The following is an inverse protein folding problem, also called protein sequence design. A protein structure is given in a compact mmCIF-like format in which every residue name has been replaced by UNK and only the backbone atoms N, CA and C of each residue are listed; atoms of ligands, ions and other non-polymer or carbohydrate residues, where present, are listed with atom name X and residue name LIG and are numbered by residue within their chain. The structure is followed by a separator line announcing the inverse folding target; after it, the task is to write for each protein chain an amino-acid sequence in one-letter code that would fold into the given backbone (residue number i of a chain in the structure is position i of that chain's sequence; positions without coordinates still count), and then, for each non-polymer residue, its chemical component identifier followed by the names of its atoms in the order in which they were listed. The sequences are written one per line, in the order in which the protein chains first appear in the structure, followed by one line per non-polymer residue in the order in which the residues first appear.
data_IF_027630709911
#
_entry.id   IF_027630709911
#
_cell.length_a   1.000
_cell.length_b   1.000
_cell.length_c   1.000
_cell.angle_alpha   90.00
_cell.angle_beta   90.00
_cell.angle_gamma   90.00
#
_symmetry.space_group_name_H-M   'P 1'
#
loop_
_entity.id
_entity.type
_entity.pdbx_description
1 polymer ?
#
# COMPACT_ATOMS: atom_id res chain seq x y z
N UNK A 1 -0.63 -4.83 -6.36
CA UNK A 1 -0.04 -3.29 -7.16
C UNK A 1 -1.15 -2.61 -8.20
N UNK A 2 -0.82 -1.61 -7.47
CA UNK A 2 -2.33 -0.25 -8.40
C UNK A 2 -1.59 0.35 -9.29
N UNK A 3 -1.67 0.24 -10.31
CA UNK A 3 -0.99 1.08 -11.64
C UNK A 3 -0.90 2.70 -11.67
N UNK A 4 -2.28 2.96 -11.21
CA UNK A 4 -2.33 4.64 -11.39
C UNK A 4 -2.36 5.30 -9.76
N UNK A 5 -1.50 4.66 -8.88
CA UNK A 5 -1.18 5.18 -7.44
C UNK A 5 -0.28 6.27 -7.93
N UNK A 6 -0.19 8.03 -7.41
CA UNK A 6 0.94 8.67 -7.71
C UNK A 6 1.80 8.62 -6.13
N UNK A 7 3.48 8.55 -6.76
CA UNK A 7 4.04 8.27 -6.00
C UNK A 7 4.74 9.44 -5.02
N UNK A 8 4.57 10.58 -5.82
CA UNK A 8 4.86 12.13 -4.87
C UNK A 8 3.33 12.46 -4.99
N UNK A 9 3.31 13.55 -3.51
CA UNK A 9 2.35 14.06 -3.34
C UNK A 9 2.24 15.48 -2.40
N UNK A 10 1.17 16.39 -2.42
CA UNK A 10 -0.12 16.46 -3.46
C UNK A 10 0.77 16.33 -4.54
N UNK A 11 -0.24 16.20 -5.68
CA UNK A 11 0.08 16.04 -6.92
C UNK A 11 -0.13 17.36 -7.90
N UNK A 12 1.17 18.03 -7.96
CA UNK A 12 1.48 18.98 -8.70
C UNK A 12 1.94 19.10 -10.06
N UNK A 13 3.01 17.98 -10.48
CA UNK A 13 3.41 18.30 -12.11
C UNK A 13 2.45 16.97 -12.60
N UNK A 14 1.40 17.06 -12.50
CA UNK A 14 0.37 16.20 -13.47
C UNK A 14 0.59 14.80 -13.18
N UNK A 15 0.82 13.97 -14.49
CA UNK A 15 0.46 12.51 -14.37
C UNK A 15 2.56 11.98 -13.57
N UNK A 16 3.25 13.06 -14.37
CA UNK A 16 4.65 12.73 -13.83
C UNK A 16 5.43 11.62 -13.05
N UNK A 17 4.61 11.91 -11.69
CA UNK A 17 5.14 10.69 -10.50
C UNK A 17 3.50 9.85 -10.47
N UNK A 18 3.40 9.55 -11.45
CA UNK A 18 2.43 8.16 -11.70
C UNK A 18 2.44 7.02 -12.16
N UNK A 19 2.36 5.67 -10.85
CA UNK A 19 3.05 4.81 -11.15
C UNK A 19 3.72 4.19 -13.10
N UNK A 20 1.98 3.91 -13.80
CA UNK A 20 1.55 3.74 -15.19
C UNK A 20 3.16 4.94 -15.76
N UNK A 21 2.74 5.93 -15.49
CA UNK A 21 3.67 6.99 -16.65
C UNK A 21 4.70 6.93 -16.33
N UNK A 22 5.76 6.35 -14.97
CA UNK A 22 7.10 6.36 -14.87
C UNK A 22 7.54 5.02 -15.58
N UNK A 23 6.19 3.70 -15.66
CA UNK A 23 7.38 2.76 -16.19
C UNK A 23 6.96 2.93 -17.49
N UNK A 24 5.87 3.31 -18.06
CA UNK A 24 5.81 4.17 -19.73
C UNK A 24 7.07 4.55 -20.23
N UNK A 25 7.50 5.36 -19.72
CA UNK A 25 8.58 6.69 -20.07
C UNK A 25 10.15 6.08 -19.71
N UNK A 26 10.07 4.82 -18.27
CA UNK A 26 11.28 4.25 -18.32
C UNK A 26 11.40 3.15 -19.49
N UNK A 27 10.44 2.84 -20.10
CA UNK A 27 10.12 1.54 -21.02
C UNK A 27 10.48 2.12 -22.82
N UNK A 28 9.77 3.11 -23.14
CA UNK A 28 10.43 4.12 -23.78
C UNK A 28 11.68 3.98 -24.10
N UNK A 29 12.57 4.56 -23.07
CA UNK A 29 14.07 4.75 -22.90
C UNK A 29 14.49 3.76 -22.83
N UNK A 30 14.35 2.31 -23.46
CA UNK A 30 15.02 1.14 -23.15
C UNK A 30 15.14 0.38 -21.83
N UNK A 31 14.35 0.45 -21.32
CA UNK A 31 14.60 0.64 -19.75
C UNK A 31 13.61 -1.22 -20.08
N UNK A 32 14.32 -2.17 -19.53
CA UNK A 32 13.38 -3.24 -19.45
C UNK A 32 12.50 -3.28 -18.13
N UNK A 33 11.11 -4.08 -18.19
CA UNK A 33 10.49 -4.11 -16.65
C UNK A 33 10.14 -5.11 -16.56
N UNK A 34 10.13 -6.18 -15.40
CA UNK A 34 9.83 -7.14 -15.33
C UNK A 34 9.06 -7.08 -14.05
N UNK A 35 8.11 -7.82 -13.75
CA UNK A 35 7.04 -7.60 -12.48
C UNK A 35 6.48 -8.65 -12.11
N UNK A 36 6.56 -9.08 -11.27
CA UNK A 36 5.70 -10.51 -10.34
C UNK A 36 4.67 -10.42 -9.60
N UNK A 37 3.35 -10.50 -9.77
CA UNK A 37 1.79 -10.49 -9.23
C UNK A 37 1.77 -11.48 -8.63
N UNK A 38 1.32 -11.46 -6.96
CA UNK A 38 0.24 -12.55 -6.53
C UNK A 38 -0.79 -13.08 -7.53
N UNK A 39 -0.95 -14.08 -8.36
CA UNK A 39 -2.66 -14.42 -8.45
C UNK A 39 -3.45 -14.58 -7.41
N UNK A 40 -4.72 -14.07 -7.28
CA UNK A 40 -5.15 -14.43 -6.29
C UNK A 40 -6.17 -15.51 -6.66
N UNK A 41 -6.93 -15.85 -5.75
CA UNK A 41 -8.47 -16.38 -5.91
C UNK A 41 -9.33 -15.44 -5.77
N UNK A 42 -9.79 -15.27 -7.07
CA UNK A 42 -10.70 -14.37 -7.66
C UNK A 42 -12.29 -14.15 -6.30
N UNK A 43 -12.51 -15.06 -6.16
CA UNK A 43 -13.91 -15.28 -5.43
C UNK A 43 -13.84 -15.10 -4.10
N UNK A 44 -12.60 -15.04 -3.19
CA UNK A 44 -11.78 -14.74 -2.07
C UNK A 44 -11.19 -13.21 -1.88
N UNK A 45 -10.46 -13.03 -2.64
CA UNK A 45 -9.52 -11.59 -2.64
C UNK A 45 -9.85 -11.05 -3.83
N UNK A 46 -10.33 -9.35 -3.64
CA UNK A 46 -10.65 -8.25 -4.61
C UNK A 46 -9.42 -7.45 -5.22
N UNK A 47 -8.39 -8.33 -5.19
CA UNK A 47 -7.17 -6.96 -5.68
C UNK A 47 -7.16 -7.01 -7.37
N UNK A 48 -7.65 -7.68 -8.33
CA UNK A 48 -8.05 -8.01 -9.90
C UNK A 48 -6.25 -7.73 -9.93
N UNK A 49 -5.38 -8.69 -9.94
CA UNK A 49 -4.26 -8.75 -10.67
C UNK A 49 -4.20 -9.09 -11.91
N UNK A 50 -5.25 -9.58 -12.71
CA UNK A 50 -5.47 -9.36 -14.50
C UNK A 50 -5.53 -8.31 -14.49
N UNK A 51 -6.17 -7.36 -13.93
CA UNK A 51 -6.49 -6.28 -14.27
C UNK A 51 -5.02 -5.37 -14.50
N UNK A 52 -4.55 -5.55 -13.35
CA UNK A 52 -3.30 -4.98 -12.89
C UNK A 52 -1.90 -5.13 -14.44
N UNK A 53 -1.98 -6.68 -14.12
CA UNK A 53 -1.35 -7.31 -15.61
C UNK A 53 -1.79 -6.11 -16.96
N UNK A 54 -2.87 -6.38 -17.12
CA UNK A 54 -3.71 -5.96 -18.65
C UNK A 54 -3.08 -4.94 -18.81
N UNK A 55 -3.72 -3.98 -18.00
CA UNK A 55 -3.17 -2.46 -17.59
C UNK A 55 -1.23 -2.15 -17.83
N UNK A 56 -0.26 -2.22 -17.42
CA UNK A 56 0.77 -2.66 -17.43
C UNK A 56 1.30 -3.19 -18.47
N UNK A 57 0.78 -4.52 -19.03
CA UNK A 57 1.35 -4.77 -20.36
C UNK A 57 0.64 -4.22 -21.17
N UNK A 58 -0.10 -2.59 -21.62
CA UNK A 58 -0.69 -2.65 -22.41
C UNK A 58 0.39 -1.20 -22.80
N UNK A 59 0.75 -0.70 -21.28
CA UNK A 59 2.01 0.12 -21.64
C UNK A 59 2.99 0.51 -22.83
N UNK A 60 3.61 -0.68 -22.79
CA UNK A 60 5.08 -0.70 -24.12
C UNK A 60 5.30 -2.60 -23.87
N UNK A 61 5.89 -3.05 -25.07
CA UNK A 61 6.83 -4.27 -25.39
C UNK A 61 7.78 -4.20 -24.61
N UNK A 62 8.67 -3.43 -23.58
CA UNK A 62 9.49 -3.69 -22.54
C UNK A 62 8.78 -3.82 -21.26
N UNK A 63 7.67 -3.87 -21.31
CA UNK A 63 7.24 -4.50 -19.41
C UNK A 63 6.52 -5.90 -19.91
N UNK A 64 6.93 -6.66 -18.62
CA UNK A 64 6.40 -8.06 -18.73
C UNK A 64 6.02 -8.21 -17.30
N UNK A 65 4.84 -8.93 -17.56
CA UNK A 65 4.11 -8.92 -16.03
C UNK A 65 3.74 -10.60 -15.95
N UNK A 66 4.04 -11.28 -14.90
CA UNK A 66 3.96 -12.67 -14.59
C UNK A 66 3.16 -12.76 -13.05
N UNK A 67 2.18 -13.59 -13.63
CA UNK A 67 1.43 -14.00 -11.83
C UNK A 67 1.42 -15.28 -11.87
N UNK A 68 1.28 -15.62 -10.17
CA UNK A 68 1.55 -16.42 -10.06
C UNK A 68 0.82 -16.76 -8.16
N UNK A 69 0.59 -17.94 -8.12
CA UNK A 69 0.41 -19.17 -8.55
C UNK A 69 -1.23 -18.94 -9.32
N UNK A 70 -1.26 -20.30 -10.44
CA UNK A 70 -2.23 -21.07 -10.75
C UNK A 70 -2.98 -22.06 -9.93
N UNK A 71 -4.34 -21.44 -9.70
CA UNK A 71 -4.51 -22.34 -8.68
C UNK A 71 -5.56 -23.94 -8.88
N UNK A 72 -5.98 -23.51 -10.42
CA UNK A 72 -6.35 -24.42 -11.26
C UNK A 72 -5.29 -25.45 -10.87
N UNK A 73 -5.37 -26.98 -10.57
CA UNK A 73 -4.68 -28.27 -10.67
C UNK A 73 -3.00 -27.56 -9.82
N UNK A 74 -3.17 -26.72 -8.58
CA UNK A 74 -2.47 -26.68 -7.42
C UNK A 74 -2.86 -26.66 -6.31
N UNK A 75 -2.20 -27.47 -5.56
CA UNK A 75 -2.39 -27.65 -4.06
C UNK A 75 -2.39 -26.22 -3.18
N UNK A 76 -2.05 -25.08 -3.82
CA UNK A 76 -1.53 -23.92 -3.16
C UNK A 76 -2.77 -22.89 -3.19
N UNK A 77 -3.49 -22.91 -2.75
CA UNK A 77 -4.66 -22.34 -2.38
C UNK A 77 -5.15 -21.41 -1.26
N UNK A 78 -4.00 -21.06 -0.10
CA UNK A 78 -4.38 -20.59 0.98
C UNK A 78 -2.99 -20.07 0.65
N UNK A 79 -1.51 -19.76 0.58
CA UNK A 79 -0.33 -19.24 0.32
C UNK A 79 -0.31 -18.33 -0.70
N UNK A 80 0.24 -17.08 -0.56
CA UNK A 80 0.90 -16.32 -1.45
C UNK A 80 1.85 -15.31 -1.84
N UNK A 81 2.68 -14.96 -2.77
CA UNK A 81 3.62 -14.11 -2.99
C UNK A 81 2.96 -12.98 -2.17
N UNK A 82 3.94 -13.00 -1.19
CA UNK A 82 3.79 -11.34 0.05
C UNK A 82 4.52 -10.62 -0.12
N UNK A 83 6.11 -11.14 -0.40
CA UNK A 83 7.29 -9.94 -0.65
C UNK A 83 6.55 -8.54 -1.77
N UNK A 84 7.45 -7.75 -1.11
CA UNK A 84 7.40 -6.32 -1.74
C UNK A 84 8.60 -5.98 -2.18
N UNK A 85 8.75 -5.71 -3.42
CA UNK A 85 10.89 -5.92 -3.87
C UNK A 85 10.54 -4.83 -4.87
N UNK A 86 11.02 -4.11 -4.77
CA UNK A 86 11.83 -3.10 -6.43
C UNK A 86 13.40 -2.85 -6.31
N UNK A 87 13.72 -3.66 -7.72
CA UNK A 87 15.03 -3.80 -7.73
C UNK A 87 15.98 -2.99 -8.79
N UNK A 88 16.58 -2.13 -9.29
CA UNK A 88 16.81 -0.95 -10.04
C UNK A 88 18.13 -1.26 -10.28
N UNK A 89 18.02 -1.25 -11.45
CA UNK A 89 19.35 -2.49 -11.99
C UNK A 89 20.08 -3.33 -11.73
N UNK A 90 20.01 -3.81 -11.03
CA UNK A 90 20.25 -5.06 -10.00
C UNK A 90 21.47 -4.60 -9.21
N UNK A 91 21.54 -3.26 -8.96
CA UNK A 91 22.62 -2.16 -7.66
C UNK A 91 21.46 -1.38 -6.45
N UNK A 92 20.24 -1.49 -6.56
CA UNK A 92 19.45 -0.38 -5.57
C UNK A 92 18.01 -1.47 -5.53
N UNK A 93 18.13 -1.59 -4.01
CA UNK A 93 16.89 -2.35 -3.80
C UNK A 93 16.06 -2.03 -2.54
N UNK A 94 14.57 -1.90 -3.02
CA UNK A 94 13.74 -1.41 -1.81
C UNK A 94 13.33 -2.73 -1.46
N UNK A 95 13.19 -3.16 0.38
CA UNK A 95 12.40 -4.74 0.83
C UNK A 95 11.78 -3.78 1.55
N UNK A 96 10.59 -4.11 2.08
CA UNK A 96 9.25 -4.00 3.03
C UNK A 96 8.30 -4.64 2.87
N UNK A 97 7.30 -4.02 3.68
CA UNK A 97 5.61 -3.87 4.23
C UNK A 97 4.77 -3.46 3.01
N UNK A 98 5.81 -2.06 2.37
CA UNK A 98 4.56 -1.30 1.91
C UNK A 98 4.69 -1.88 0.35
N UNK A 99 3.38 -2.24 -0.30
CA UNK A 99 3.42 -2.70 -1.48
C UNK A 99 2.83 -1.32 -2.33
N UNK A 100 3.31 -1.12 -3.93
CA UNK A 100 2.67 -0.14 -4.89
C UNK A 100 1.48 -0.20 -5.08
N UNK A 101 0.32 -0.07 -4.19
CA UNK A 101 -0.91 -0.42 -4.22
C UNK A 101 -2.14 0.83 -3.39
N UNK A 102 -3.45 1.00 -3.69
CA UNK A 102 -4.12 2.09 -2.80
C UNK A 102 -4.03 1.92 -1.61
N UNK A 103 -4.36 3.20 -1.04
CA UNK A 103 -4.28 3.47 0.62
C UNK A 103 -2.94 3.33 1.54
N UNK A 104 -1.71 2.68 0.67
CA UNK A 104 -0.41 2.50 1.75
C UNK A 104 0.45 3.68 2.00
N UNK A 105 -0.31 4.92 0.82
CA UNK A 105 0.41 6.30 1.40
C UNK A 105 0.04 6.84 2.40
N UNK A 106 1.14 7.19 2.87
CA UNK A 106 0.59 8.11 4.44
C UNK A 106 1.72 9.02 4.46
N UNK A 107 2.18 10.05 5.36
CA UNK A 107 2.90 10.07 6.54
C UNK A 107 2.64 10.45 7.75
N UNK A 108 3.82 10.77 8.06
CA UNK A 108 3.80 10.80 9.64
C UNK A 108 2.38 11.37 10.63
N UNK A 109 1.76 12.17 9.90
CA UNK A 109 0.38 12.77 10.48
C UNK A 109 -0.55 11.85 10.69
N UNK A 110 -0.93 11.22 9.70
CA UNK A 110 -1.64 9.78 9.79
C UNK A 110 -2.74 10.45 9.66
N UNK A 111 -3.47 11.34 8.42
CA UNK A 111 -4.38 12.54 8.65
C UNK A 111 -5.63 11.39 8.42
N UNK A 112 -6.97 11.47 8.64
CA UNK A 112 -8.37 10.88 8.69
C UNK A 112 -9.29 11.16 8.04
N UNK A 113 -8.44 12.63 7.11
CA UNK A 113 -9.78 13.25 6.64
C UNK A 113 -8.72 13.90 5.27
N UNK A 114 -9.39 13.59 4.01
CA UNK A 114 -8.99 14.34 2.78
C UNK A 114 -10.19 14.86 1.99
N UNK A 115 -10.81 16.28 2.67
CA UNK A 115 -12.01 16.18 1.70
C UNK A 115 -11.15 17.44 0.69
N UNK A 116 -10.46 18.14 0.91
CA UNK A 116 -9.68 19.26 -0.07
C UNK A 116 -10.19 20.68 0.46
N UNK A 117 -9.09 21.64 0.88
CA UNK A 117 -9.66 22.85 0.65
C UNK A 117 -9.20 23.26 -0.65
N UNK A 118 -10.36 24.68 -0.54
CA UNK A 118 -10.03 26.02 -1.28
C UNK A 118 -9.58 27.27 -0.19
N UNK A 119 -8.14 27.40 -0.63
CA UNK A 119 -7.42 28.68 -0.27
C UNK A 119 -7.52 29.87 -0.76
N UNK A 120 -8.45 30.89 -0.15
CA UNK A 120 -8.42 31.91 -1.18
C UNK A 120 -6.73 32.88 -0.54
N UNK A 121 -6.00 32.91 -1.45
CA UNK A 121 -5.26 33.92 -1.64
C UNK A 121 -5.32 35.19 -1.14
N UNK A 122 -5.78 36.20 -0.24
CA UNK A 122 -5.73 37.38 -0.46
C UNK A 122 -4.63 37.74 -0.42
N UNK A 123 -4.98 38.50 -1.41
CA UNK A 123 -3.86 39.14 -2.46
C UNK A 123 -2.98 40.19 -1.30
N UNK A 124 -1.53 39.93 -0.97
CA UNK A 124 -0.82 41.11 -0.26
C UNK A 124 -1.03 42.25 -1.25
N UNK A 125 -0.93 43.27 -0.17
CA UNK A 125 -1.04 44.29 -0.88
C UNK A 125 -0.29 44.74 -1.53
N UNK A 126 -0.31 45.30 -2.77
CA UNK A 126 1.32 46.12 -3.79
C UNK A 126 1.36 46.75 -3.24
N UNK A 127 2.88 47.06 -3.22
CA UNK A 127 3.55 47.48 -2.48
C UNK A 127 4.05 48.78 -3.38
N UNK A 128 3.18 50.18 -2.93
CA UNK A 128 3.33 51.30 -3.29
C UNK A 128 2.74 52.01 -2.47
N UNK A 129 4.27 53.05 -2.42
CA UNK A 129 4.47 54.12 -1.25
C UNK A 129 3.73 54.24 -0.10
N UNK A 130 4.69 54.46 0.60
CA UNK A 130 5.20 54.94 2.01
C UNK A 130 4.66 56.41 1.99
N UNK A 131 3.62 57.18 2.87
CA UNK A 131 3.66 58.11 3.38
C UNK A 131 3.11 57.94 4.61
N UNK A 132 3.47 58.94 6.15
CA UNK A 132 3.24 58.36 7.06
C UNK A 132 1.73 59.05 7.97
N UNK A 133 1.95 59.07 9.31
CA UNK A 133 0.66 59.13 10.18
C UNK A 133 -0.46 59.13 10.16
N UNK A 134 -0.97 58.06 10.73
CA UNK A 134 -2.03 59.03 11.78
C UNK A 134 -2.28 58.09 13.12
N UNK A 135 -2.03 58.16 14.42
CA UNK A 135 -2.41 57.31 15.23
C UNK A 135 -3.97 56.53 15.55
N UNK A 136 -3.86 55.57 16.10
CA UNK A 136 -5.41 55.34 16.53
C UNK A 136 -5.00 53.60 17.63
N UNK A 137 -5.11 53.38 19.10
CA UNK A 137 -5.57 52.75 19.56
C UNK A 137 -6.81 51.56 19.35
N UNK A 138 -6.50 49.57 19.54
CA UNK A 138 -7.28 49.54 20.56
C UNK A 138 -7.25 47.91 20.20
N UNK A 139 -6.01 47.11 21.24
CA UNK A 139 -6.61 45.98 22.07
C UNK A 139 -7.75 45.30 21.82
N UNK A 140 -7.20 43.80 21.67
CA UNK A 140 -6.90 42.85 22.94
C UNK A 140 -8.20 42.51 22.87
N UNK A 141 -8.85 41.44 22.72
CA UNK A 141 -10.28 40.48 23.23
C UNK A 141 -9.67 39.25 22.88
N UNK A 142 -8.98 38.49 24.03
CA UNK A 142 -9.03 36.96 24.32
C UNK A 142 -10.37 37.06 25.16
N UNK A 143 -11.01 36.14 24.88
CA UNK A 143 -12.13 35.44 25.67
C UNK A 143 -12.02 34.22 26.33
N UNK A 144 -12.00 34.50 27.78
CA UNK A 144 -11.81 33.24 28.93
C UNK A 144 -12.51 32.29 29.27
N UNK A 145 -11.90 31.09 29.84
CA UNK A 145 -13.02 30.26 30.21
C UNK A 145 -13.83 30.60 31.34
N UNK A 146 -15.14 29.98 31.61
CA UNK A 146 -15.75 29.90 32.88
C UNK A 146 -16.17 28.59 32.84
N UNK A 147 -15.48 27.72 34.29
CA UNK A 147 -16.56 26.73 34.90
C UNK A 147 -16.75 27.31 36.08
N UNK A 148 -18.27 26.87 36.54
CA UNK A 148 -18.73 26.47 37.59
C UNK A 148 -20.12 25.57 37.49
N UNK A 149 -19.52 24.80 38.82
CA UNK A 149 -20.47 23.74 38.77
C UNK A 149 -21.63 24.01 39.60
N UNK A 150 -22.84 23.25 40.03
CA UNK A 150 -23.60 23.07 41.02
C UNK A 150 -24.38 21.71 40.85
N UNK A 151 -24.45 20.83 42.50
CA UNK A 151 -25.16 19.92 42.40
C UNK A 151 -26.32 19.81 43.06
N UNK A 152 -27.15 19.27 42.89
CA UNK A 152 -28.63 19.05 44.14
C UNK A 152 -29.29 17.54 43.45
N UNK A 153 -28.91 16.27 44.54
CA UNK A 153 -30.36 15.33 44.75
C UNK A 153 -31.52 15.73 45.21
N UNK A 154 -32.42 15.06 45.18
CA UNK A 154 -32.55 14.19 46.50
C UNK A 154 -33.45 12.97 46.11
N UNK A 155 -33.24 11.62 46.95
CA UNK A 155 -32.50 10.62 47.53
C UNK A 155 -34.17 10.03 48.13
N UNK A 156 -35.30 9.45 47.53
CA UNK A 156 -34.80 7.59 48.45
C UNK A 156 -36.27 7.25 48.03
N UNK A 157 -36.11 5.94 48.06
CA UNK A 157 -36.65 4.50 48.82
C UNK A 157 -36.26 2.94 47.69
N UNK A 158 -35.78 2.80 48.37
CA UNK A 158 -35.37 0.93 48.72
C UNK A 158 -36.65 -0.09 48.19
N UNK A 159 -36.52 -1.28 47.60
CA UNK A 159 -36.66 -2.83 48.10
C UNK A 159 -36.78 -3.71 47.37
N UNK A 160 -35.73 -4.69 47.39
CA UNK A 160 -35.72 -6.43 47.36
C UNK A 160 -36.00 -6.99 46.11
N UNK A 161 -34.90 -7.94 45.34
CA UNK A 161 -35.32 -9.06 45.37
C UNK A 161 -35.81 -10.05 44.55
N UNK A 162 -35.05 -10.90 43.36
CA UNK A 162 -35.10 -12.07 43.49
C UNK A 162 -34.96 -12.53 41.80
N UNK A 163 -33.47 -13.29 42.34
CA UNK A 163 -33.01 -14.78 41.33
C UNK A 163 -34.45 -15.67 40.44
N UNK A 164 -33.96 -15.93 39.31
CA UNK A 164 -34.72 -16.69 38.52
C UNK A 164 -34.04 -17.06 37.23
N UNK A 165 -33.08 -17.97 37.31
CA UNK A 165 -32.22 -19.09 36.17
C UNK A 165 -33.72 -19.32 35.22
N UNK A 166 -33.97 -19.32 33.79
CA UNK A 166 -34.51 -20.64 32.86
C UNK A 166 -33.79 -20.80 31.82
N UNK A 167 -33.46 -21.83 31.41
CA UNK A 167 -32.62 -22.60 30.20
C UNK A 167 -33.77 -22.47 29.34
N UNK A 168 -33.67 -22.45 27.96
CA UNK A 168 -34.33 -22.84 26.57
C UNK A 168 -33.62 -23.35 25.01
N UNK A 169 -33.27 -24.58 25.36
CA UNK A 169 -32.29 -24.88 24.16
C UNK A 169 -33.14 -25.31 22.70
N UNK A 170 -32.82 -25.04 21.73
CA UNK A 170 -33.06 -25.79 20.30
C UNK A 170 -33.98 -25.01 19.54
N UNK A 171 -34.19 -25.47 18.33
CA UNK A 171 -33.70 -25.78 16.69
C UNK A 171 -33.82 -25.08 16.03
N UNK A 172 -33.19 -25.36 14.48
CA UNK A 172 -32.86 -24.84 13.19
C UNK A 172 -33.92 -23.81 12.20
N UNK A 173 -33.54 -23.07 11.60
CA UNK A 173 -34.38 -22.97 10.47
C UNK A 173 -33.57 -22.96 9.05
N UNK A 174 -34.22 -23.89 8.21
CA UNK A 174 -33.61 -24.71 7.24
C UNK A 174 -33.31 -23.12 6.02
N UNK A 175 -32.47 -23.72 5.50
CA UNK A 175 -31.76 -22.76 3.68
C UNK A 175 -33.03 -22.82 3.35
N UNK A 176 -33.59 -21.51 2.32
CA UNK A 176 -34.31 -21.03 0.87
C UNK A 176 -33.80 -21.42 0.01
N UNK A 177 -33.72 -22.63 -0.90
CA UNK A 177 -33.37 -22.33 -2.22
C UNK A 177 -33.81 -21.17 -3.27
N UNK A 178 -32.33 -20.23 -3.79
CA UNK A 178 -32.77 -19.21 -4.50
C UNK A 178 -32.50 -19.95 -6.11
N UNK A 179 -33.46 -19.84 -6.97
CA UNK A 179 -33.52 -20.26 -8.18
C UNK A 179 -33.04 -18.76 -9.00
N UNK A 180 -32.12 -19.09 -10.34
CA UNK A 180 -31.61 -18.54 -10.81
C UNK A 180 -32.73 -17.91 -12.18
N UNK A 181 -33.35 -16.90 -12.44
CA UNK A 181 -33.85 -16.64 -13.58
C UNK A 181 -33.13 -15.93 -13.96
N UNK A 182 -32.65 -16.11 -15.40
CA UNK A 182 -31.59 -15.01 -16.20
C UNK A 182 -32.99 -14.34 -17.30
N UNK A 183 -32.78 -12.60 -17.07
CA UNK A 183 -33.58 -11.64 -18.01
C UNK A 183 -32.39 -10.82 -18.36
N UNK A 184 -32.28 -11.44 -19.67
CA UNK A 184 -31.31 -10.80 -21.16
C UNK A 184 -32.34 -9.12 -21.18
N UNK A 185 -31.66 -8.27 -21.23
CA UNK A 185 -31.64 -6.89 -21.44
C UNK A 185 -30.56 -6.28 -22.76
N UNK A 186 -31.31 -6.59 -23.80
CA UNK A 186 -30.75 -5.91 -25.18
C UNK A 186 -30.62 -4.31 -25.03
N UNK A 187 -29.72 -3.65 -25.22
CA UNK A 187 -29.62 -2.23 -25.57
C UNK A 187 -28.90 -1.66 -26.56
N UNK A 188 -29.30 -1.32 -27.71
CA UNK A 188 -28.86 -0.68 -29.07
C UNK A 188 -27.96 0.61 -28.55
N UNK A 189 -26.97 0.51 -29.61
CA UNK A 189 -25.86 1.65 -29.50
C UNK A 189 -26.50 2.70 -29.53
N UNK A 190 -25.84 3.79 -28.94
CA UNK A 190 -25.17 5.32 -29.24
C UNK A 190 -24.17 5.86 -29.22
N UNK A 191 -23.05 6.19 -29.93
CA UNK A 191 -21.67 6.42 -29.56
C UNK A 191 -21.80 8.15 -29.59
N UNK A 192 -20.97 8.84 -28.46
CA UNK A 192 -20.61 9.72 -28.47
C UNK A 192 -18.98 9.46 -28.12
N UNK A 193 -18.16 9.75 -28.95
CA UNK A 193 -16.95 9.94 -28.73
C UNK A 193 -16.77 11.26 -29.03
N UNK A 194 -15.15 11.42 -27.91
CA UNK A 194 -14.30 12.63 -28.05
C UNK A 194 -13.43 12.49 -26.61
N UNK A 195 -12.46 11.77 -26.77
CA UNK A 195 -11.01 12.39 -25.96
C UNK A 195 -10.15 12.71 -27.27
N UNK A 196 -9.86 13.61 -27.20
CA UNK A 196 -8.85 14.64 -28.25
C UNK A 196 -7.35 14.07 -27.85
N UNK A 197 -6.74 12.85 -28.33
CA UNK A 197 -5.21 13.24 -28.51
C UNK A 197 -4.57 13.93 -28.74
N UNK A 198 -3.77 15.10 -28.31
CA UNK A 198 -2.88 15.35 -28.71
C UNK A 198 -1.08 15.12 -27.64
N UNK A 199 -0.33 14.44 -28.82
CA UNK A 199 1.11 14.25 -28.04
C UNK A 199 1.78 15.47 -29.11
N UNK A 200 2.19 16.52 -28.54
CA UNK A 200 3.69 17.20 -29.05
C UNK A 200 4.08 18.31 -28.33
N UNK A 201 5.38 18.20 -27.96
CA UNK A 201 6.46 19.70 -28.01
C UNK A 201 6.36 19.99 -26.24
N UNK A 202 7.10 20.12 -25.40
CA UNK A 202 7.57 21.20 -24.61
C UNK A 202 6.89 22.54 -24.24
N UNK A 203 5.91 22.62 -23.37
CA UNK A 203 6.01 23.80 -23.07
C UNK A 203 5.19 23.84 -20.91
N UNK A 204 5.97 24.28 -20.64
CA UNK A 204 6.14 24.37 -18.77
C UNK A 204 4.60 25.12 -18.48
N UNK A 205 3.68 24.29 -18.98
CA UNK A 205 1.98 25.39 -18.90
C UNK A 205 1.88 25.24 -16.99
N UNK A 206 2.01 26.35 -16.95
CA UNK A 206 1.40 26.76 -15.14
C UNK A 206 -0.40 26.16 -15.22
N UNK A 207 -0.51 25.80 -14.89
CA UNK A 207 -2.22 25.48 -14.19
C UNK A 207 -2.94 26.95 -14.30
N UNK A 208 -3.88 26.83 -15.62
CA UNK A 208 -4.19 28.20 -16.11
C UNK A 208 -5.51 28.69 -15.30
N UNK A 209 -5.33 29.80 -14.14
CA UNK A 209 -5.96 30.44 -13.86
C UNK A 209 -6.93 30.81 -14.25
N UNK A 210 -8.40 30.54 -13.73
CA UNK A 210 -9.60 30.56 -14.48
C UNK A 210 -9.54 32.46 -13.56
N UNK A 211 -9.50 33.04 -14.12
CA UNK A 211 -9.71 34.85 -13.50
C UNK A 211 -11.27 34.96 -13.48
N UNK A 212 -11.91 34.52 -12.36
CA UNK A 212 -13.06 34.85 -12.03
C UNK A 212 -12.56 36.26 -10.98
N UNK A 213 -13.16 36.87 -10.71
CA UNK A 213 -12.98 38.14 -9.98
C UNK A 213 -13.01 38.37 -8.33
N UNK A 214 -12.62 36.68 -8.12
CA UNK A 214 -12.61 36.59 -6.88
C UNK A 214 -11.33 35.94 -6.66
N UNK A 215 -10.02 36.68 -6.27
CA UNK A 215 -8.77 36.54 -6.06
C UNK A 215 -8.33 34.87 -6.30
N UNK A 216 -7.53 34.87 -5.94
CA UNK A 216 -6.50 33.71 -6.40
C UNK A 216 -6.65 32.13 -5.83
N UNK A 217 -7.79 31.34 -6.43
CA UNK A 217 -8.12 30.08 -5.45
C UNK A 217 -7.05 29.27 -5.92
N UNK A 218 -6.33 28.66 -4.86
CA UNK A 218 -4.75 28.11 -5.01
C UNK A 218 -6.19 26.64 -4.44
N UNK A 219 -6.34 25.86 -4.84
CA UNK A 219 -7.13 24.23 -4.23
C UNK A 219 -5.23 23.65 -3.61
N UNK A 220 -6.07 23.58 -2.48
CA UNK A 220 -4.88 22.15 -1.68
C UNK A 220 -5.50 21.09 -2.19
N UNK A 221 -4.95 20.65 -3.41
CA UNK A 221 -4.38 19.35 -3.80
C UNK A 221 -5.07 18.01 -2.68
N UNK A 222 -6.11 17.13 -3.01
CA UNK A 222 -6.22 16.17 -2.26
C UNK A 222 -4.83 15.41 -2.16
N UNK A 223 -4.64 14.45 -1.06
CA UNK A 223 -3.61 13.42 -1.32
C UNK A 223 -4.12 12.28 -1.61
N UNK A 224 -4.98 11.88 -1.10
CA UNK A 224 -5.65 10.01 -1.66
C UNK A 224 -6.70 10.31 -2.51
N UNK A 225 -6.60 9.85 -4.06
CA UNK A 225 -7.58 10.26 -5.03
C UNK A 225 -8.07 9.07 -5.14
N UNK A 226 -9.48 9.12 -5.57
CA UNK A 226 -10.16 7.98 -5.67
C UNK A 226 -10.35 6.87 -4.91
N UNK A 227 -9.71 5.08 -5.64
CA UNK A 227 -9.29 4.35 -4.44
C UNK A 227 -8.50 4.54 -4.29
N UNK A 228 -7.64 5.33 -3.84
CA UNK A 228 -6.62 5.48 -2.64
C UNK A 228 -6.77 6.18 -1.40
N UNK A 229 -8.35 6.71 -1.68
CA UNK A 229 -8.77 7.27 0.04
C UNK A 229 -10.15 5.63 1.11
N UNK A 230 -9.11 5.04 1.12
CA UNK A 230 -10.24 3.81 1.78
C UNK A 230 -10.01 3.59 3.62
N UNK A 231 -10.74 2.63 3.67
CA UNK A 231 -10.83 2.34 4.89
C UNK A 231 -11.51 1.05 4.91
N UNK A 232 -10.34 -0.15 5.04
CA UNK A 232 -10.30 -1.76 4.99
C UNK A 232 -11.25 -2.21 6.15
N UNK A 233 -11.29 -1.62 7.10
CA UNK A 233 -12.23 -1.80 7.93
C UNK A 233 -13.67 -1.98 7.66
N UNK A 234 -13.94 -0.56 7.50
CA UNK A 234 -15.48 -0.74 6.61
C UNK A 234 -16.18 -1.08 5.81
N UNK A 235 -14.90 -0.96 4.40
CA UNK A 235 -15.51 -1.32 2.76
C UNK A 235 -14.57 -1.99 2.07
N UNK A 236 -13.86 -3.12 1.12
CA UNK A 236 -13.20 -3.83 0.76
C UNK A 236 -13.14 -2.83 -0.60
N UNK A 237 -12.16 -2.87 -1.55
CA UNK A 237 -12.23 -2.25 -2.55
C UNK A 237 -13.07 -2.43 -3.85
N UNK A 238 -13.69 -2.13 -4.57
CA UNK A 238 -15.06 -2.81 -5.59
C UNK A 238 -14.52 -1.74 -6.87
N UNK A 239 -14.54 -2.03 -7.75
CA UNK A 239 -14.67 -1.79 -9.56
C UNK A 239 -12.97 -0.51 -9.67
N UNK A 240 -12.14 -2.05 -9.28
CA UNK A 240 -10.95 -1.28 -9.46
C UNK A 240 -10.25 -0.74 -10.49
N UNK A 241 -10.91 -0.86 -11.84
CA UNK A 241 -11.20 -0.56 -13.49
C UNK A 241 -11.20 1.24 -13.23
N UNK A 242 -11.86 1.91 -12.27
CA UNK A 242 -11.84 3.15 -11.96
C UNK A 242 -11.89 3.87 -10.71
N UNK A 243 -9.96 3.90 -11.16
CA UNK A 243 -9.28 4.09 -10.45
C UNK A 243 -8.86 5.72 -9.44
N UNK A 244 -10.08 6.80 -10.51
CA UNK A 244 -10.23 8.05 -9.53
C UNK A 244 -11.48 8.35 -8.89
N UNK A 245 -12.62 6.93 -8.89
CA UNK A 245 -13.37 6.97 -8.72
C UNK A 245 -13.70 6.79 -6.99
N UNK A 246 -13.91 7.41 -6.00
CA UNK A 246 -14.39 7.24 -4.73
C UNK A 246 -15.19 5.93 -4.64
N UNK A 247 -15.19 5.35 -3.46
CA UNK A 247 -15.87 4.03 -3.23
C UNK A 247 -16.68 4.11 -1.69
N UNK A 248 -16.13 5.02 -0.80
CA UNK A 248 -16.75 5.66 0.76
C UNK A 248 -16.83 7.02 -0.07
N UNK A 249 -17.67 7.59 1.12
CA UNK A 249 -17.92 9.10 0.82
C UNK A 249 -17.16 9.91 1.88
N UNK A 250 -16.53 10.61 1.51
CA UNK A 250 -15.39 11.22 2.13
C UNK A 250 -15.67 12.32 3.42
N UNK A 251 -16.94 12.46 3.48
CA UNK A 251 -17.60 13.60 4.23
C UNK A 251 -18.05 12.89 5.74
N UNK A 252 -18.14 12.05 5.27
CA UNK A 252 -18.99 11.16 6.57
C UNK A 252 -18.28 9.60 7.13
N UNK A 253 -17.30 9.13 5.95
CA UNK A 253 -15.76 8.03 6.10
C UNK A 253 -14.57 8.82 6.48
N UNK A 254 -14.08 8.49 7.74
CA UNK A 254 -12.40 8.49 7.46
C UNK A 254 -11.90 7.60 7.15
N UNK A 255 -10.76 7.79 6.32
CA UNK A 255 -10.37 7.14 5.96
C UNK A 255 -9.00 6.08 6.79
N UNK A 256 -8.79 4.91 6.55
CA UNK A 256 -7.66 4.12 7.68
C UNK A 256 -6.40 4.79 7.22
N UNK A 257 -5.40 5.12 8.76
CA UNK A 257 -3.99 5.11 8.42
C UNK A 257 -3.29 4.30 8.20
N UNK A 258 -2.19 4.39 7.21
CA UNK A 258 -1.36 3.18 6.91
C UNK A 258 0.35 3.32 7.73
N UNK A 259 0.12 2.92 8.44
CA UNK A 259 1.67 2.85 8.96
C UNK A 259 2.41 1.61 8.98
N UNK A 260 3.45 1.92 8.45
CA UNK A 260 4.44 0.31 7.48
C UNK A 260 5.80 1.18 7.58
N UNK A 261 6.54 -0.33 6.97
CA UNK A 261 8.59 0.16 7.45
C UNK A 261 8.80 -0.56 5.94
N UNK A 262 9.49 0.49 5.69
CA UNK A 262 10.58 -0.24 4.28
C UNK A 262 11.85 0.38 4.55
N UNK A 263 12.64 0.01 3.95
CA UNK A 263 14.11 -0.01 4.30
C UNK A 263 14.83 -0.59 2.01
N UNK A 264 15.68 0.40 2.16
CA UNK A 264 16.89 0.59 0.69
C UNK A 264 17.85 0.13 1.09
N UNK A 265 18.52 -1.24 0.08
CA UNK A 265 20.05 -1.38 0.33
C UNK A 265 20.94 -1.63 -1.09
N UNK A 266 21.62 -1.33 -1.08
CA UNK A 266 22.82 -0.71 -2.68
C UNK A 266 23.52 -2.03 -2.74
N UNK A 267 24.37 -2.26 -3.66
CA UNK A 267 25.56 -2.51 -4.25
C UNK A 267 25.21 -4.02 -4.16
N UNK A 268 25.98 -5.23 -3.16
CA UNK A 268 26.30 -6.63 -3.03
C UNK A 268 24.80 -7.32 -2.51
N UNK A 269 24.04 -6.55 -1.43
CA UNK A 269 23.22 -6.67 -0.88
C UNK A 269 21.48 -6.93 -1.72
N UNK A 270 21.57 -5.19 -2.86
CA UNK A 270 20.74 -5.69 -4.08
C UNK A 270 20.87 -6.40 -5.05
N UNK A 271 21.97 -6.88 -5.11
CA UNK A 271 22.00 -7.88 -6.16
C UNK A 271 21.54 -9.14 -5.59
N UNK A 272 21.91 -9.54 -3.96
CA UNK A 272 20.80 -10.30 -3.31
C UNK A 272 19.74 -10.74 -3.75
N UNK A 273 18.77 -10.14 -3.48
CA UNK A 273 17.40 -9.15 -3.73
C UNK A 273 17.42 -9.50 -4.98
N UNK A 274 17.59 -9.34 -6.16
CA UNK A 274 17.78 -9.26 -7.33
C UNK A 274 18.07 -11.56 -7.44
N UNK A 275 18.70 -11.61 -7.31
CA UNK A 275 18.90 -12.97 -7.44
C UNK A 275 17.83 -13.67 -6.70
N UNK A 276 17.58 -13.21 -5.82
CA UNK A 276 15.46 -14.18 -5.28
C UNK A 276 15.11 -13.88 -6.01
N UNK A 277 14.77 -12.52 -7.02
CA UNK A 277 13.51 -11.89 -7.77
C UNK A 277 13.77 -12.98 -9.54
N UNK A 278 15.03 -13.32 -9.86
CA UNK A 278 15.75 -14.09 -11.07
C UNK A 278 15.38 -15.25 -10.67
N UNK A 279 15.03 -15.59 -9.75
CA UNK A 279 14.96 -17.31 -9.43
C UNK A 279 13.60 -17.40 -9.73
N UNK A 280 12.80 -17.00 -9.10
CA UNK A 280 11.25 -16.98 -9.09
C UNK A 280 10.82 -16.48 -10.45
N UNK A 281 11.46 -15.40 -11.16
CA UNK A 281 11.24 -15.36 -12.25
C UNK A 281 11.19 -16.38 -13.40
N UNK A 282 13.00 -17.02 -13.52
CA UNK A 282 13.27 -18.04 -14.49
C UNK A 282 12.16 -19.38 -14.12
N UNK A 283 11.80 -19.74 -12.60
CA UNK A 283 11.18 -20.85 -12.03
C UNK A 283 9.51 -20.81 -12.78
N UNK A 284 8.80 -19.23 -12.55
CA UNK A 284 7.45 -19.15 -13.17
C UNK A 284 7.54 -19.67 -14.29
N UNK A 285 8.62 -18.86 -15.40
CA UNK A 285 8.43 -18.79 -16.71
C UNK A 285 8.44 -20.64 -16.80
N UNK A 286 9.22 -21.41 -16.30
CA UNK A 286 9.13 -22.97 -17.09
C UNK A 286 7.72 -23.26 -16.88
N UNK A 287 7.51 -23.38 -15.16
CA UNK A 287 6.50 -24.11 -14.87
C UNK A 287 5.41 -23.52 -15.60
N UNK A 288 5.02 -22.35 -16.37
CA UNK A 288 3.97 -22.17 -17.03
C UNK A 288 3.81 -22.05 -18.66
N UNK A 289 3.19 -22.94 -18.98
CA UNK A 289 3.53 -22.91 -20.80
C UNK A 289 2.76 -21.55 -21.28
N UNK A 290 2.22 -20.62 -21.04
CA UNK A 290 1.75 -19.33 -21.68
C UNK A 290 2.97 -18.60 -21.32
N UNK A 291 4.13 -18.56 -20.22
CA UNK A 291 5.41 -17.85 -19.96
C UNK A 291 6.43 -18.12 -20.89
N UNK A 292 6.55 -19.68 -21.53
CA UNK A 292 7.54 -20.21 -22.13
C UNK A 292 7.98 -19.82 -23.21
N UNK A 293 7.39 -18.66 -23.89
CA UNK A 293 7.64 -17.82 -25.35
C UNK A 293 8.58 -16.85 -25.08
N UNK A 294 9.97 -17.36 -26.41
CA UNK A 294 10.60 -16.32 -26.09
C UNK A 294 10.19 -14.55 -26.04
N UNK A 295 9.16 -14.00 -25.84
CA UNK A 295 8.86 -12.34 -25.24
C UNK A 295 8.78 -12.50 -23.83
N UNK A 296 9.07 -13.70 -22.50
CA UNK A 296 9.24 -13.62 -21.59
C UNK A 296 10.81 -13.95 -21.45
N UNK A 297 11.78 -13.00 -21.34
CA UNK A 297 13.37 -13.74 -21.59
C UNK A 297 13.74 -14.05 -19.76
N UNK A 298 14.37 -14.76 -20.46
CA UNK A 298 14.90 -15.72 -18.81
C UNK A 298 16.32 -14.34 -18.40
N UNK A 299 16.36 -14.37 -16.97
CA UNK A 299 17.11 -13.13 -16.23
C UNK A 299 18.29 -14.28 -16.15
N UNK A 300 19.18 -12.97 -15.91
CA UNK A 300 20.86 -13.28 -15.29
C UNK A 300 20.77 -12.56 -14.25
N UNK A 301 21.57 -12.64 -13.06
CA UNK A 301 22.16 -12.17 -11.92
C UNK A 301 23.19 -11.35 -12.64
N UNK A 302 23.42 -10.13 -12.72
CA UNK A 302 25.24 -9.08 -12.49
C UNK A 302 25.87 -9.93 -11.67
N UNK A 303 27.08 -9.99 -12.28
CA UNK A 303 28.34 -10.69 -11.54
C UNK A 303 28.69 -10.14 -10.01
N UNK A 304 28.97 -10.52 -9.39
CA UNK A 304 29.23 -10.17 -7.94
C UNK A 304 30.78 -9.41 -8.02
N UNK A 305 31.71 -9.98 -8.94
CA UNK A 305 32.88 -9.62 -8.71
C UNK A 305 32.85 -8.33 -10.26
N UNK A 306 32.14 -7.61 -10.85
CA UNK A 306 32.74 -7.25 -12.11
C UNK A 306 31.56 -5.93 -11.73
N UNK A 307 30.10 -6.20 -11.55
CA UNK A 307 29.26 -5.24 -11.45
C UNK A 307 29.23 -4.20 -10.22
N UNK A 308 30.20 -3.64 -10.18
CA UNK A 308 30.54 -2.55 -9.29
C UNK A 308 29.44 -1.20 -9.29
N UNK A 309 29.66 -1.00 -10.33
CA UNK A 309 28.69 0.33 -10.51
C UNK A 309 27.20 0.52 -9.69
N UNK A 310 27.53 1.81 -8.84
CA UNK A 310 26.64 2.48 -8.36
C UNK A 310 26.36 3.71 -9.08
N UNK A 311 24.91 3.80 -9.74
CA UNK A 311 24.64 5.38 -10.94
C UNK A 311 23.71 6.04 -9.64
N UNK A 312 23.24 5.42 -8.95
CA UNK A 312 22.48 6.50 -7.91
C UNK A 312 22.67 5.55 -6.40
N UNK A 313 22.52 6.28 -5.55
CA UNK A 313 22.09 6.09 -3.93
C UNK A 313 21.20 6.94 -3.40
N UNK A 314 20.70 6.02 -2.67
CA UNK A 314 19.64 7.23 -1.95
C UNK A 314 20.60 8.09 -0.91
N UNK A 315 19.59 8.96 -0.97
CA UNK A 315 20.16 10.21 -0.05
C UNK A 315 19.51 9.28 1.55
N UNK A 316 20.70 10.15 2.29
CA UNK A 316 20.68 9.59 4.36
C UNK A 316 20.84 8.10 4.16
N UNK A 317 21.43 7.18 3.38
CA UNK A 317 22.10 5.57 3.56
C UNK A 317 23.23 6.26 4.31
N UNK A 318 23.25 5.47 5.02
CA UNK A 318 24.20 4.75 6.46
C UNK A 318 25.11 3.59 5.99
N UNK A 319 26.10 3.28 6.07
CA UNK A 319 27.10 2.24 6.25
C UNK A 319 26.60 1.30 7.18
N UNK A 320 26.28 -0.33 7.32
CA UNK A 320 25.55 -1.05 8.43
C UNK A 320 25.90 -2.38 7.42
N UNK A 321 26.15 -3.03 8.56
CA UNK A 321 26.36 -4.92 7.58
C UNK A 321 24.70 -5.52 7.25
N UNK A 322 24.71 -5.75 6.34
CA UNK A 322 23.32 -6.02 6.09
C UNK A 322 23.11 -7.61 5.23
N UNK A 323 22.19 -8.42 5.89
CA UNK A 323 22.13 -9.77 5.04
C UNK A 323 20.63 -10.10 4.50
N UNK A 324 20.12 -10.46 3.54
CA UNK A 324 18.91 -10.64 3.37
C UNK A 324 18.80 -12.33 3.29
N UNK A 325 17.25 -11.84 3.91
CA UNK A 325 16.49 -13.43 4.53
C UNK A 325 15.39 -13.41 3.37
N UNK A 326 14.95 -14.64 3.51
CA UNK A 326 13.54 -14.76 3.02
C UNK A 326 12.52 -16.17 3.47
N UNK A 327 11.32 -16.45 2.99
CA UNK A 327 10.86 -17.28 3.17
C UNK A 327 10.33 -18.04 2.00
N UNK A 328 10.61 -19.37 1.37
CA UNK A 328 10.84 -19.81 -0.09
C UNK A 328 10.65 -21.26 0.21
N UNK A 329 9.93 -21.98 -0.67
CA UNK A 329 9.69 -23.20 -0.88
C UNK A 329 9.62 -23.79 -2.43
N UNK A 330 9.31 -25.19 -2.54
CA UNK A 330 9.50 -25.47 -3.74
C UNK A 330 8.19 -24.73 -5.01
N UNK A 331 7.57 -24.95 -3.94
CA UNK A 331 6.15 -24.01 -4.80
C UNK A 331 6.22 -22.59 -5.06
N UNK A 332 7.03 -22.01 -4.76
CA UNK A 332 7.27 -20.31 -4.80
C UNK A 332 8.28 -20.48 -5.53
N UNK A 333 9.75 -21.16 -5.28
CA UNK A 333 10.69 -20.75 -6.01
C UNK A 333 11.27 -21.78 -6.74
N UNK A 334 10.88 -23.05 -6.28
CA UNK A 334 11.74 -24.13 -6.90
C UNK A 334 12.85 -25.01 -6.13
N UNK A 335 12.93 -24.49 -4.82
CA UNK A 335 13.78 -25.19 -4.24
C UNK A 335 13.66 -26.51 -3.15
N UNK A 336 14.25 -27.46 -3.30
CA UNK A 336 14.23 -28.43 -2.93
C UNK A 336 13.92 -28.84 -1.38
N UNK A 337 14.50 -27.50 -0.70
CA UNK A 337 14.42 -28.16 0.56
C UNK A 337 13.77 -26.00 1.00
N UNK A 338 12.80 -25.96 1.55
CA UNK A 338 12.43 -25.15 2.07
C UNK A 338 13.58 -23.79 3.13
N UNK A 339 13.49 -22.79 3.03
CA UNK A 339 14.07 -21.96 3.35
C UNK A 339 13.11 -20.68 4.34
N UNK A 340 13.53 -20.81 5.77
CA UNK A 340 13.41 -20.33 6.65
C UNK A 340 13.65 -19.32 7.28
N UNK A 341 14.56 -18.45 6.54
CA UNK A 341 16.33 -17.63 7.46
C UNK A 341 15.25 -16.66 8.16
N UNK A 342 14.09 -16.01 7.75
CA UNK A 342 13.76 -14.87 8.19
C UNK A 342 13.29 -15.26 9.65
N UNK A 343 12.64 -16.64 9.63
CA UNK A 343 12.31 -17.09 10.92
C UNK A 343 13.49 -17.69 12.12
N UNK A 344 14.42 -18.10 11.66
CA UNK A 344 15.86 -17.86 12.13
C UNK A 344 16.50 -16.98 12.45
N UNK A 345 16.09 -15.90 11.83
CA UNK A 345 17.05 -14.90 12.50
C UNK A 345 16.06 -14.28 13.41
N UNK A 346 14.86 -14.08 13.07
CA UNK A 346 13.84 -13.23 14.60
C UNK A 346 14.44 -13.96 15.60
N UNK A 347 14.32 -15.63 15.79
CA UNK A 347 14.35 -16.06 16.72
C UNK A 347 16.12 -16.05 17.21
N UNK A 348 16.78 -16.22 16.34
CA UNK A 348 18.49 -15.19 17.01
C UNK A 348 18.64 -14.23 18.18
N UNK A 349 17.97 -13.28 17.07
CA UNK A 349 17.85 -11.32 17.27
C UNK A 349 17.52 -11.54 18.75
N UNK A 350 16.15 -12.30 19.01
CA UNK A 350 15.37 -12.31 20.61
C UNK A 350 17.04 -12.95 21.64
N UNK A 351 17.04 -14.28 21.45
CA UNK A 351 17.59 -14.85 22.30
C UNK A 351 18.98 -14.39 22.67
N UNK A 352 19.73 -13.29 21.73
CA UNK A 352 20.89 -12.94 21.82
C UNK A 352 20.92 -11.43 22.64
N UNK A 353 19.93 -10.61 22.11
CA UNK A 353 18.96 -9.10 22.60
C UNK A 353 19.48 -8.95 24.58
N UNK A 354 20.21 -8.30 24.67
CA UNK A 354 20.85 -7.57 25.98
C UNK A 354 19.43 -7.07 26.61
N UNK A 355 18.96 -6.15 26.20
CA UNK A 355 18.29 -4.58 26.86
C UNK A 355 17.21 -4.93 26.64
N UNK A 356 16.49 -4.42 25.05
CA UNK A 356 14.90 -4.64 24.87
C UNK A 356 14.93 -5.14 23.62
N UNK A 357 13.85 -5.41 23.34
CA UNK A 357 13.53 -6.03 21.78
C UNK A 357 11.82 -4.84 21.55
N UNK A 358 12.38 -4.21 20.75
CA UNK A 358 10.99 -3.48 19.76
C UNK A 358 10.71 -3.83 18.48
N UNK A 359 8.79 -4.41 18.73
CA UNK A 359 8.40 -5.21 17.56
C UNK A 359 7.26 -4.72 17.12
N UNK A 360 6.99 -4.08 15.90
CA UNK A 360 5.99 -3.92 15.18
C UNK A 360 5.67 -4.83 14.06
N UNK A 361 4.37 -5.02 14.22
CA UNK A 361 4.00 -6.48 13.12
C UNK A 361 2.44 -6.07 12.60
N UNK A 362 2.10 -6.31 11.60
CA UNK A 362 0.20 -6.39 11.65
C UNK A 362 0.03 -7.47 12.40
N UNK A 363 1.03 -8.91 12.11
CA UNK A 363 -0.10 -10.10 12.98
C UNK A 363 1.33 -10.28 14.62
N UNK A 364 0.67 -10.78 15.12
CA UNK A 364 1.17 -11.41 16.61
C UNK A 364 0.41 -12.99 17.15
N UNK A 365 0.55 -13.79 15.97
CA UNK A 365 0.27 -15.21 15.85
C UNK A 365 1.83 -16.35 16.59
N UNK A 366 1.76 -16.59 17.47
CA UNK A 366 2.95 -16.96 18.00
C UNK A 366 3.08 -18.52 19.17
N UNK A 367 3.86 -18.74 19.84
CA UNK A 367 3.76 -19.62 20.69
C UNK A 367 3.44 -20.85 20.62
N UNK A 368 4.06 -22.34 20.08
CA UNK A 368 3.98 -23.33 19.24
C UNK A 368 3.34 -24.35 20.01
N UNK A 369 2.33 -25.02 19.53
CA UNK A 369 1.94 -26.26 20.15
C UNK A 369 1.78 -27.04 19.14
N UNK A 370 2.94 -27.12 18.31
CA UNK A 370 3.41 -27.76 17.25
C UNK A 370 2.41 -29.15 17.02
N UNK A 371 0.95 -28.91 16.87
CA UNK A 371 -0.34 -28.90 16.03
C UNK A 371 -0.84 -28.11 15.71
N UNK A 372 -1.04 -26.40 15.76
CA UNK A 372 -2.09 -25.53 14.96
C UNK A 372 -0.80 -24.56 14.94
N UNK A 373 0.03 -24.04 15.80
CA UNK A 373 1.10 -22.92 15.68
C UNK A 373 2.28 -23.42 15.74
N UNK A 374 3.37 -23.15 14.80
CA UNK A 374 4.93 -23.71 14.82
C UNK A 374 5.57 -23.36 15.17
N UNK A 375 5.37 -21.82 14.58
CA UNK A 375 6.56 -20.55 15.11
C UNK A 375 6.78 -20.46 16.33
N UNK A 376 8.10 -20.51 16.79
CA UNK A 376 9.00 -20.52 17.97
C UNK A 376 9.15 -18.85 18.58
N UNK A 377 8.54 -17.49 17.63
CA UNK A 377 9.22 -16.73 18.01
C UNK A 377 8.26 -16.17 19.33
N UNK A 378 7.14 -16.30 19.90
CA UNK A 378 6.64 -16.38 21.10
C UNK A 378 7.32 -16.77 21.99
N UNK A 379 7.94 -18.47 22.04
CA UNK A 379 8.42 -18.62 22.36
C UNK A 379 9.98 -18.29 23.12
N UNK A 380 10.76 -17.72 22.36
CA UNK A 380 11.79 -17.07 22.60
C UNK A 380 11.55 -16.18 23.08
N UNK A 381 11.17 -14.80 22.90
CA UNK A 381 10.11 -13.77 23.92
C UNK A 381 10.09 -14.51 25.27
N UNK A 382 8.85 -15.39 25.68
CA UNK A 382 9.42 -15.67 27.18
C UNK A 382 10.41 -16.29 27.70
N UNK A 383 11.02 -17.17 26.68
CA UNK A 383 11.97 -17.62 27.79
C UNK A 383 13.44 -16.03 27.65
N UNK A 384 13.45 -15.17 26.73
CA UNK A 384 14.10 -14.15 27.13
C UNK A 384 14.04 -13.41 28.34
N UNK A 385 12.52 -13.20 28.36
CA UNK A 385 12.24 -12.64 29.84
C UNK A 385 12.33 -13.20 30.60
N UNK A 386 11.82 -14.64 31.02
CA UNK A 386 12.39 -15.57 31.88
C UNK A 386 13.67 -15.57 32.63
N UNK A 387 15.16 -15.24 31.49
CA UNK A 387 16.67 -15.30 31.46
C UNK A 387 16.75 -14.22 32.13
N UNK A 388 15.69 -12.45 31.34
CA UNK A 388 16.65 -11.52 32.60
C UNK A 388 15.77 -11.45 33.83
N UNK A 389 15.30 -11.97 33.82
CA UNK A 389 14.48 -12.05 35.30
C UNK A 389 15.00 -12.90 36.34
N UNK A 390 15.75 -13.99 36.34
CA UNK A 390 16.74 -14.73 36.69
C UNK A 390 17.86 -14.28 37.05
#
# INVERSE_FOLDING_TARGET
MSPEIFLKRPVVEGNRWRLDCILKRKAQQGVRIFIMLYKEVELALGINSEYSKRTLMHLHPNIKVMRHPDHVSSSVYLWAHHEKLIIIDQSVAFVGGIDLAYGRWDDNEHRLTDVGSVKRVLGGPSLVSLTAETTGSMESLCLKDKNESNKNLPVLKTVDDADSKLKGIGKPRKFSKFSIYRQLHRHHLRNTDSISSIDSASNTGSIQSLQTGVGELHGETRFWHGKDYCNFVFKDWVQLDKPFADFIDRHSTPRMPWHDIASVVHGKAARDVARHFIQRWNFTKIMKPKYRSLSYPFLLPKSQTTAHELKHQVPGSVHANVQLLRSAADWSAGIKYHEESIHAAYVYVIENSKHYIYIENQFFISCADDKVVFNKVGDAIAQRILKAHR
#
